data_IF_509869566771
#
_entry.id   IF_509869566771
#
_cell.length_a   1.000
_cell.length_b   1.000
_cell.length_c   1.000
_cell.angle_alpha   90.00
_cell.angle_beta   90.00
_cell.angle_gamma   90.00
#
_symmetry.space_group_name_H-M   'P 1'
#
loop_
_entity.id
_entity.type
_entity.pdbx_description
1 polymer ?
#
# COMPACT_ATOMS: atom_id res chain seq x y z
N UNK A 1 -14.03 11.86 -7.32
CA UNK A 1 -12.57 11.54 -7.23
C UNK A 1 -11.93 11.41 -5.49
N UNK A 2 -11.80 10.32 -4.70
CA UNK A 2 -11.83 10.28 -3.70
C UNK A 2 -9.90 9.75 -3.95
N UNK A 3 -9.59 10.18 -2.63
CA UNK A 3 -7.63 9.75 -2.29
C UNK A 3 -7.69 9.01 -1.12
N UNK A 4 -7.31 7.26 -1.27
CA UNK A 4 -7.07 6.72 -0.54
C UNK A 4 -5.54 6.36 -0.37
N UNK A 5 -5.57 6.53 0.87
CA UNK A 5 -4.23 6.12 1.57
C UNK A 5 -4.00 4.86 1.88
N UNK A 6 -3.00 4.04 1.27
CA UNK A 6 -2.64 2.71 1.47
C UNK A 6 -0.98 2.47 1.79
N UNK A 7 -0.75 1.59 2.47
CA UNK A 7 0.34 1.05 2.72
C UNK A 7 0.67 -0.64 2.14
N UNK A 8 1.81 -0.61 1.14
CA UNK A 8 2.66 -1.24 0.93
C UNK A 8 3.91 -2.05 1.57
N UNK A 9 4.43 -3.17 1.49
CA UNK A 9 5.56 -3.45 1.86
C UNK A 9 6.57 -4.02 0.45
N UNK A 10 8.05 -4.35 0.84
CA UNK A 10 8.96 -4.58 -0.22
C UNK A 10 8.55 -5.87 -0.38
N UNK A 11 8.67 -6.26 -1.84
CA UNK A 11 9.52 -5.52 -2.97
C UNK A 11 8.12 -4.88 -3.24
N UNK A 12 6.58 -4.64 -3.28
CA UNK A 12 5.56 -4.37 -3.80
C UNK A 12 5.79 -2.84 -4.22
N UNK A 13 5.89 -2.14 -3.31
CA UNK A 13 6.22 -0.74 -3.06
C UNK A 13 7.26 -0.24 -4.44
N UNK A 14 8.14 -1.23 -4.24
CA UNK A 14 9.79 -0.70 -5.64
C UNK A 14 8.89 -0.88 -6.78
N UNK A 15 7.99 -2.21 -6.90
CA UNK A 15 7.95 -2.47 -8.35
C UNK A 15 6.38 -1.44 -8.74
N UNK A 16 5.73 -0.92 -7.48
CA UNK A 16 4.72 0.70 -7.94
C UNK A 16 5.63 1.27 -8.19
N UNK A 17 6.74 2.05 -7.42
CA UNK A 17 7.54 3.12 -7.90
C UNK A 17 7.96 2.73 -9.23
N UNK A 18 8.67 1.72 -9.47
CA UNK A 18 9.57 1.53 -10.86
C UNK A 18 8.59 1.56 -11.85
N UNK A 19 7.40 1.32 -11.92
CA UNK A 19 6.36 1.26 -12.60
C UNK A 19 6.24 -0.08 -13.56
N UNK A 20 6.79 -1.07 -12.57
CA UNK A 20 6.78 -2.69 -13.39
C UNK A 20 5.63 -3.45 -12.49
N UNK A 21 4.64 -2.87 -11.91
CA UNK A 21 3.42 -3.44 -11.47
C UNK A 21 2.55 -2.24 -11.71
N UNK A 22 1.84 -2.31 -11.91
CA UNK A 22 0.21 -1.57 -12.51
C UNK A 22 -0.92 -1.72 -11.54
N UNK A 23 -1.07 -1.92 -11.16
CA UNK A 23 -2.50 -3.25 -10.73
C UNK A 23 -2.15 -3.01 -8.75
N UNK A 24 -3.39 -3.24 -8.00
CA UNK A 24 -3.66 -3.04 -7.00
C UNK A 24 -4.61 -4.50 -6.65
N UNK A 25 -4.59 -5.30 -6.06
CA UNK A 25 -5.27 -6.29 -5.92
C UNK A 25 -5.67 -6.25 -4.14
N UNK A 26 -6.72 -5.77 -3.76
CA UNK A 26 -7.35 -5.33 -2.37
C UNK A 26 -8.95 -5.90 -2.24
N UNK A 27 -9.43 -5.91 -1.07
CA UNK A 27 -10.35 -5.94 -0.68
C UNK A 27 -11.61 -4.77 -0.68
N UNK A 28 -12.56 -4.57 -1.45
CA UNK A 28 -13.32 -3.64 -1.82
C UNK A 28 -14.06 -3.01 -0.26
N UNK A 29 -13.67 -2.84 0.42
CA UNK A 29 -14.20 -2.05 1.59
C UNK A 29 -14.08 -0.26 1.81
N UNK A 30 -13.44 0.24 1.11
CA UNK A 30 -13.38 1.67 0.80
C UNK A 30 -14.46 2.22 -0.35
N UNK A 31 -14.92 1.40 -0.99
CA UNK A 31 -16.15 1.69 -2.02
C UNK A 31 -15.10 2.33 -3.20
N UNK A 32 -13.99 1.27 -3.54
CA UNK A 32 -13.34 1.98 -4.80
C UNK A 32 -13.74 2.01 -6.14
N UNK A 33 -13.99 3.17 -6.59
CA UNK A 33 -14.25 3.76 -8.11
C UNK A 33 -12.99 3.99 -8.75
N UNK A 34 -13.70 4.03 -10.35
CA UNK A 34 -12.72 4.58 -11.55
C UNK A 34 -12.44 5.91 -11.30
N UNK A 35 -11.04 6.18 -11.32
CA UNK A 35 -10.89 7.92 -11.24
C UNK A 35 -10.61 8.09 -9.65
N UNK A 36 -10.98 7.44 -9.13
CA UNK A 36 -10.01 7.72 -7.40
C UNK A 36 -8.61 7.64 -7.74
N UNK A 37 -7.95 8.04 -6.76
CA UNK A 37 -6.49 7.97 -6.54
C UNK A 37 -5.85 7.04 -5.13
N UNK A 38 -4.88 6.37 -5.17
CA UNK A 38 -4.17 5.62 -4.15
C UNK A 38 -3.23 6.38 -4.05
N UNK A 39 -2.87 6.57 -3.19
CA UNK A 39 -1.72 7.44 -2.20
C UNK A 39 -0.81 6.54 -1.82
N UNK A 40 0.21 5.57 -2.00
CA UNK A 40 0.87 4.29 -1.65
C UNK A 40 2.02 4.72 -0.78
N UNK A 41 1.86 4.41 0.45
CA UNK A 41 2.96 4.55 1.40
C UNK A 41 4.33 3.05 1.87
N UNK A 42 5.10 3.31 1.66
CA UNK A 42 5.85 2.32 2.15
C UNK A 42 6.02 1.86 3.36
N UNK A 43 5.77 0.58 3.88
CA UNK A 43 5.60 0.03 5.44
C UNK A 43 6.28 -0.76 5.80
N UNK A 44 7.35 -0.47 6.70
CA UNK A 44 7.84 -1.84 7.03
C UNK A 44 7.53 -3.21 7.74
N UNK A 45 7.73 -4.45 7.83
CA UNK A 45 7.82 -5.25 8.16
C UNK A 45 7.63 -4.93 9.88
N UNK A 46 6.12 -5.24 10.63
CA UNK A 46 6.88 -5.20 11.95
C UNK A 46 7.02 -6.87 12.33
N UNK A 47 7.99 -6.98 12.73
CA UNK A 47 9.06 -7.92 13.15
C UNK A 47 8.48 -8.28 14.75
N UNK A 48 8.66 -9.42 15.23
CA UNK A 48 8.40 -10.07 17.09
C UNK A 48 9.27 -8.80 17.58
N UNK A 49 10.51 -8.69 16.79
CA UNK A 49 11.47 -8.03 17.87
C UNK A 49 11.40 -6.40 17.91
N UNK A 50 10.34 -6.10 16.82
CA UNK A 50 10.15 -3.96 17.15
C UNK A 50 8.98 -4.18 18.06
N UNK A 51 8.10 -5.41 18.63
CA UNK A 51 7.11 -5.31 19.31
C UNK A 51 7.39 -5.36 21.22
N UNK A 52 8.82 -5.69 21.32
CA UNK A 52 9.10 -5.64 22.51
C UNK A 52 10.11 -4.16 22.71
N UNK A 53 9.65 -2.85 22.26
CA UNK A 53 10.79 -2.28 22.59
C UNK A 53 9.54 -1.02 22.90
N UNK A 54 8.68 -0.94 23.48
CA UNK A 54 7.41 -0.20 23.95
C UNK A 54 7.64 -0.40 25.38
#
# INVERSE_FOLDING_TARGET
MKKHKLKLRQPFFDDVYFNRKEFEVRKNDRDYQVGDRLVLFEFPLKTNADTNML
#
